data_IF_767891878021
#
_entry.id   IF_767891878021
#
_cell.length_a   1.000
_cell.length_b   1.000
_cell.length_c   1.000
_cell.angle_alpha   90.00
_cell.angle_beta   90.00
_cell.angle_gamma   90.00
#
_symmetry.space_group_name_H-M   'P 1'
#
loop_
_entity.id
_entity.type
_entity.pdbx_description
1 polymer ?
#
# COMPACT_ATOMS: atom_id res chain seq x y z
N UNK A 1 0.29 -5.49 -6.40
CA UNK A 1 1.45 -6.20 -6.48
C UNK A 1 1.90 -7.57 -5.62
N UNK A 2 2.78 -8.29 -5.58
CA UNK A 2 3.72 -9.47 -4.95
C UNK A 2 4.70 -9.74 -5.25
N UNK A 3 5.71 -9.36 -3.77
CA UNK A 3 7.20 -9.67 -3.87
C UNK A 3 7.23 -10.56 -2.89
N UNK A 4 9.39 -11.01 -3.01
CA UNK A 4 9.26 -11.76 -1.82
C UNK A 4 10.24 -10.67 -0.86
N UNK A 5 9.96 -11.61 0.14
CA UNK A 5 10.61 -10.86 1.96
C UNK A 5 12.26 -10.48 1.23
N UNK A 6 12.98 -11.29 0.60
CA UNK A 6 14.44 -11.24 0.05
C UNK A 6 14.21 -9.93 -0.66
N UNK A 7 13.44 -9.79 -1.88
CA UNK A 7 13.50 -8.82 -2.64
C UNK A 7 13.28 -7.02 -2.00
N UNK A 8 12.17 -7.70 -1.48
CA UNK A 8 11.83 -6.44 0.07
C UNK A 8 13.02 -5.65 0.58
N UNK A 9 13.68 -6.53 1.01
CA UNK A 9 15.03 -6.24 2.14
C UNK A 9 16.25 -5.68 1.16
N UNK A 10 16.45 -5.80 -0.09
CA UNK A 10 17.18 -5.56 -0.83
C UNK A 10 16.81 -4.36 -1.66
N UNK A 11 15.55 -3.60 -1.53
CA UNK A 11 14.94 -2.97 -2.63
C UNK A 11 14.24 -1.71 -1.45
N UNK A 12 14.05 -2.01 -0.55
CA UNK A 12 13.06 -1.22 0.43
C UNK A 12 12.59 0.24 0.12
N UNK A 13 13.50 1.13 -0.49
CA UNK A 13 13.06 2.10 -0.52
C UNK A 13 12.46 2.68 -1.79
N UNK A 14 12.50 1.19 -2.96
CA UNK A 14 11.61 1.36 -3.97
C UNK A 14 10.01 0.97 -3.63
N UNK A 15 10.22 -0.15 -2.75
CA UNK A 15 8.59 -0.44 -2.40
C UNK A 15 8.30 -0.09 -1.10
N UNK A 16 9.14 1.06 -0.82
CA UNK A 16 8.16 2.40 0.04
C UNK A 16 7.22 3.18 -0.98
N UNK A 17 8.04 3.50 -1.71
CA UNK A 17 7.60 4.62 -2.92
C UNK A 17 6.23 3.74 -3.83
N UNK A 18 6.17 2.88 -4.02
CA UNK A 18 5.30 1.98 -4.55
C UNK A 18 4.03 2.08 -3.54
N UNK A 19 4.33 1.79 -2.48
CA UNK A 19 3.21 1.20 -1.20
C UNK A 19 2.47 2.71 -1.24
N UNK A 20 2.58 3.77 -1.36
CA UNK A 20 2.43 5.02 -1.33
C UNK A 20 0.98 5.47 -2.00
N UNK A 21 1.20 4.27 -3.68
CA UNK A 21 0.01 4.24 -4.63
C UNK A 21 -0.40 2.96 -4.43
N UNK A 22 -0.02 1.99 -4.13
CA UNK A 22 -0.84 0.63 -4.35
C UNK A 22 -0.33 -0.37 -3.26
N UNK A 23 -0.65 -1.78 -2.83
CA UNK A 23 -1.02 -2.44 -1.87
C UNK A 23 -0.10 -3.15 -2.95
N UNK A 24 1.36 -3.68 -1.76
CA UNK A 24 2.09 -4.37 -2.28
C UNK A 24 2.21 -6.08 -0.73
N UNK A 25 1.65 -7.41 -1.30
CA UNK A 25 1.96 -8.50 -1.07
C UNK A 25 3.33 -8.88 -0.83
N UNK A 26 3.43 -9.30 0.56
CA UNK A 26 5.03 -9.93 0.82
C UNK A 26 4.86 -11.33 0.94
N UNK A 27 5.70 -12.33 0.21
CA UNK A 27 5.95 -13.83 0.87
C UNK A 27 7.02 -14.03 1.11
N UNK A 28 6.67 -15.18 1.85
CA UNK A 28 7.76 -15.96 2.46
C UNK A 28 7.52 -17.66 1.94
N UNK A 29 8.55 -18.51 1.45
CA UNK A 29 8.72 -18.99 0.78
C UNK A 29 6.86 -19.95 -0.51
N UNK A 30 6.92 -18.47 -0.64
CA UNK A 30 5.27 -18.75 -1.57
C UNK A 30 4.24 -18.71 -0.76
N UNK A 31 4.27 -18.33 0.30
CA UNK A 31 2.96 -17.81 0.91
C UNK A 31 2.86 -16.50 1.48
N UNK A 32 1.90 -15.59 1.36
CA UNK A 32 1.76 -14.53 2.09
C UNK A 32 1.97 -14.09 3.25
N UNK A 33 2.76 -12.98 3.78
CA UNK A 33 3.16 -13.40 5.15
C UNK A 33 2.79 -11.37 5.65
N UNK A 34 2.79 -10.75 4.82
CA UNK A 34 2.67 -9.43 5.13
C UNK A 34 2.09 -8.48 3.97
N UNK A 35 1.75 -7.70 4.17
CA UNK A 35 0.96 -6.45 3.24
C UNK A 35 1.71 -5.40 3.42
N UNK A 36 2.06 -4.45 2.46
CA UNK A 36 2.99 -3.43 2.51
C UNK A 36 1.56 -2.38 1.82
N UNK A 37 1.01 -1.50 2.22
CA UNK A 37 -0.08 -0.53 2.04
C UNK A 37 -0.18 1.08 2.56
N UNK A 38 -0.02 2.26 2.13
CA UNK A 38 -0.23 3.19 2.43
C UNK A 38 -0.79 3.24 3.51
N UNK A 39 -0.67 3.90 4.69
CA UNK A 39 -1.58 4.06 6.02
C UNK A 39 -2.36 5.41 6.06
N UNK A 40 -2.55 6.00 5.14
CA UNK A 40 -3.51 6.93 5.16
C UNK A 40 -4.32 6.98 3.79
N UNK A 41 -4.38 6.27 3.02
CA UNK A 41 -5.04 5.89 1.94
C UNK A 41 -6.80 5.70 2.31
N UNK A 42 -7.20 4.93 3.56
CA UNK A 42 -8.88 5.26 3.86
C UNK A 42 -9.13 6.62 3.99
N UNK A 43 -8.09 7.57 4.73
CA UNK A 43 -8.10 8.57 5.93
C UNK A 43 -8.40 9.63 4.05
N UNK A 44 -7.74 9.48 3.16
CA UNK A 44 -7.97 10.56 1.91
C UNK A 44 -9.38 10.16 1.07
N UNK A 45 -9.75 8.48 1.34
CA UNK A 45 -10.87 7.68 0.41
C UNK A 45 -12.08 8.80 1.16
N UNK A 46 -11.97 8.92 2.47
CA UNK A 46 -13.41 9.12 3.34
C UNK A 46 -12.79 10.82 3.48
N UNK A 47 -12.20 11.76 3.13
CA UNK A 47 -12.75 13.18 2.99
C UNK A 47 -12.90 13.37 1.66
N UNK A 48 -12.11 12.72 0.50
CA UNK A 48 -13.05 12.54 -0.64
C UNK A 48 -14.27 12.60 -0.56
N UNK A 49 -14.99 11.38 -0.03
CA UNK A 49 -16.55 11.39 0.10
C UNK A 49 -17.20 11.81 0.93
N UNK A 50 -16.45 12.78 1.34
CA UNK A 50 -17.18 14.32 2.42
C UNK A 50 -17.49 15.52 1.44
N UNK A 51 -16.09 15.54 0.75
CA UNK A 51 -16.22 16.87 -0.19
C UNK A 51 -16.55 16.79 -1.33
N UNK A 52 -17.60 15.33 -1.73
CA UNK A 52 -18.35 15.40 -2.60
C UNK A 52 -20.33 15.44 -2.29
N UNK A 53 -20.10 15.57 -1.11
CA UNK A 53 -21.47 16.12 -0.56
C UNK A 53 -21.99 17.41 0.22
N UNK A 54 -20.64 18.26 -0.34
CA UNK A 54 -21.06 19.76 -0.30
C UNK A 54 -22.12 20.34 -0.91
N UNK A 55 -23.31 20.84 -0.94
CA UNK A 55 -24.29 21.25 -1.79
C UNK A 55 -23.33 22.77 -2.26
N UNK A 56 -23.95 22.80 -3.74
CA UNK A 56 -22.92 24.13 -4.13
C UNK A 56 -24.01 25.73 -3.57
#
# INVERSE_FOLDING_TARGET
MSITATELKSNLGKYLKLAEHEDIFITRNGKVVAKLSNPNADRVAMAKSLLGVIPA
#
